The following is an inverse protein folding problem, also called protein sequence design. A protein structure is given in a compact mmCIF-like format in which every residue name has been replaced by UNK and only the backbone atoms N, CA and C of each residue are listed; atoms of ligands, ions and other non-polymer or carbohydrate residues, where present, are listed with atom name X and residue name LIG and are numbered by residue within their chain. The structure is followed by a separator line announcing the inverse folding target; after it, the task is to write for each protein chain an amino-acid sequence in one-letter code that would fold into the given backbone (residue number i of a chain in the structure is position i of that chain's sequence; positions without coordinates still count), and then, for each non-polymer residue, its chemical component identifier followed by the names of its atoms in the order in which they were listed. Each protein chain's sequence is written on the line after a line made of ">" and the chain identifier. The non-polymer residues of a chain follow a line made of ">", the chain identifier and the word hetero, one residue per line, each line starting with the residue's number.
data_IF_056413531605
#
_entry.id   IF_056413531605
#
_cell.length_a   1.000
_cell.length_b   1.000
_cell.length_c   1.000
_cell.angle_alpha   90.00
_cell.angle_beta   90.00
_cell.angle_gamma   90.00
#
_symmetry.space_group_name_H-M   'P 1'
#
loop_
_entity.id
_entity.type
_entity.pdbx_description
1 polymer ?
#
# COMPACT_ATOMS: atom_id res chain seq x y z
N UNK A 1 -8.95 -18.64 -4.52
CA UNK A 1 -7.78 -17.92 -4.57
C UNK A 1 -7.20 -18.05 -6.12
N UNK A 2 -7.26 -16.96 -7.01
CA UNK A 2 -7.21 -17.10 -8.35
C UNK A 2 -6.07 -16.90 -8.66
N UNK A 3 -4.48 -16.23 -7.53
CA UNK A 3 -3.31 -16.06 -8.09
C UNK A 3 -2.49 -17.37 -7.64
N UNK A 4 -2.91 -17.67 -6.83
CA UNK A 4 -2.21 -19.25 -6.37
C UNK A 4 -2.67 -20.10 -7.19
N UNK A 5 -4.04 -20.22 -7.54
CA UNK A 5 -4.31 -21.17 -8.80
C UNK A 5 -3.46 -20.67 -10.08
N UNK A 6 -3.34 -19.83 -9.90
CA UNK A 6 -2.30 -19.29 -11.51
C UNK A 6 -0.70 -19.49 -11.23
N UNK A 7 -0.26 -20.12 -9.94
CA UNK A 7 0.88 -21.23 -9.68
C UNK A 7 2.03 -19.94 -9.84
N UNK A 8 1.49 -18.50 -9.20
CA UNK A 8 2.32 -17.61 -8.45
C UNK A 8 3.39 -18.14 -7.87
N UNK A 9 4.81 -17.45 -7.80
CA UNK A 9 5.93 -17.70 -6.06
C UNK A 9 5.92 -17.21 -5.74
N UNK A 10 4.93 -16.44 -5.14
CA UNK A 10 4.43 -15.56 -3.68
C UNK A 10 3.44 -14.25 -4.33
N UNK A 11 3.04 -13.66 -3.04
CA UNK A 11 1.55 -12.56 -3.39
C UNK A 11 2.25 -11.03 -2.87
N UNK A 12 1.78 -10.18 -3.11
CA UNK A 12 1.55 -8.78 -2.70
C UNK A 12 0.43 -8.59 -1.86
N UNK A 13 0.39 -8.54 -0.51
CA UNK A 13 -0.83 -8.40 0.06
C UNK A 13 -1.00 -7.03 0.70
N UNK A 14 -1.57 -6.02 0.05
CA UNK A 14 -2.08 -4.63 -0.33
C UNK A 14 -3.09 -4.31 0.97
N UNK A 15 -2.61 -3.53 2.22
CA UNK A 15 -4.07 -2.63 2.64
C UNK A 15 -3.82 -1.53 1.91
N UNK A 16 -5.25 -0.97 2.54
CA UNK A 16 -6.38 0.39 2.26
C UNK A 16 -5.15 1.21 2.91
N UNK A 17 -4.10 0.94 3.13
CA UNK A 17 -3.06 1.99 4.20
C UNK A 17 -2.23 2.12 3.18
N UNK A 18 -1.89 2.06 1.96
CA UNK A 18 -0.76 1.67 1.12
C UNK A 18 -1.55 2.92 0.12
N UNK A 19 -0.53 4.26 -0.48
CA UNK A 19 -0.95 5.21 -1.60
C UNK A 19 -0.93 4.02 -2.79
N UNK A 20 -1.63 5.03 -3.78
CA UNK A 20 -2.10 4.22 -5.47
C UNK A 20 -3.47 4.28 -5.14
N UNK A 21 -3.01 3.10 -6.42
CA UNK A 21 -4.53 2.74 -6.79
C UNK A 21 -4.75 1.81 -6.09
N UNK A 22 -5.77 1.41 -5.46
CA UNK A 22 -6.76 0.92 -4.66
C UNK A 22 -7.68 -0.26 -4.72
N UNK A 23 -8.30 -1.11 -4.02
CA UNK A 23 -9.21 -1.63 -4.26
C UNK A 23 -10.46 -0.85 -3.88
N UNK A 24 -11.56 -1.18 -4.56
CA UNK A 24 -12.91 0.02 -4.22
C UNK A 24 -13.33 -0.38 -2.83
N UNK A 25 -12.84 -1.62 -2.19
CA UNK A 25 -13.39 -2.04 -0.80
C UNK A 25 -12.31 -2.19 0.10
N UNK A 26 -11.17 -1.58 0.07
CA UNK A 26 -10.25 -1.38 0.85
C UNK A 26 -10.49 -2.11 2.10
N UNK A 27 -9.54 -2.94 2.59
CA UNK A 27 -9.55 -3.44 3.91
C UNK A 27 -7.89 -3.49 4.91
N UNK A 28 -7.52 -3.20 6.19
CA UNK A 28 -6.86 -2.68 6.68
C UNK A 28 -5.43 -3.86 6.56
N UNK A 29 -4.61 -3.27 6.44
CA UNK A 29 -3.50 -4.34 6.44
C UNK A 29 -3.51 -5.44 7.46
N UNK A 30 -4.08 -4.78 8.88
CA UNK A 30 -4.03 -5.74 9.84
C UNK A 30 -5.08 -6.70 10.05
N UNK A 31 -5.78 -6.51 9.05
CA UNK A 31 -6.72 -7.77 8.97
C UNK A 31 -6.86 -8.45 7.50
N UNK A 32 -6.70 -7.69 6.34
CA UNK A 32 -5.92 -8.57 5.36
C UNK A 32 -5.28 -9.72 5.39
N UNK A 33 -3.90 -9.13 5.60
CA UNK A 33 -2.89 -9.80 5.76
C UNK A 33 -2.77 -11.19 6.55
N UNK A 34 -3.19 -11.66 8.06
CA UNK A 34 -3.21 -12.69 8.67
C UNK A 34 -4.79 -14.02 7.96
N UNK A 35 -5.31 -12.98 7.62
CA UNK A 35 -6.58 -13.48 6.42
C UNK A 35 -6.58 -14.28 5.29
N UNK A 36 -5.66 -13.55 4.84
CA UNK A 36 -4.44 -14.44 3.79
C UNK A 36 -3.51 -15.18 3.85
N UNK A 37 -2.92 -14.97 4.87
CA UNK A 37 -1.61 -16.42 5.69
C UNK A 37 -2.57 -17.46 6.05
N UNK A 38 -4.27 -17.53 6.17
CA UNK A 38 -4.48 -18.68 7.09
C UNK A 38 -4.91 -19.40 5.69
N UNK A 39 -5.51 -18.95 4.18
CA UNK A 39 -5.54 -19.46 2.85
C UNK A 39 -4.60 -19.99 1.96
N UNK A 40 -3.08 -19.64 1.92
CA UNK A 40 -1.92 -19.55 1.72
C UNK A 40 -0.64 -19.72 2.30
N UNK A 41 0.33 -21.07 1.37
CA UNK A 41 1.70 -21.45 1.43
C UNK A 41 2.53 -20.98 0.97
N UNK A 42 2.12 -20.10 -0.26
CA UNK A 42 3.25 -19.22 -0.83
C UNK A 42 3.62 -18.05 -0.47
N UNK A 43 4.76 -17.17 -0.11
CA UNK A 43 5.52 -15.82 0.66
C UNK A 43 4.49 -15.19 0.32
N UNK A 44 4.42 -14.19 1.36
CA UNK A 44 3.78 -13.02 1.64
C UNK A 44 4.49 -11.86 1.89
N UNK A 45 4.51 -10.69 0.73
CA UNK A 45 4.90 -9.53 0.59
C UNK A 45 4.31 -8.70 1.21
N UNK A 46 3.94 -7.77 2.73
CA UNK A 46 3.13 -6.94 2.99
C UNK A 46 2.96 -5.81 2.50
N UNK A 47 2.14 -4.82 1.82
CA UNK A 47 2.71 -4.01 1.60
C UNK A 47 1.03 -2.55 2.40
N UNK A 48 1.52 -1.59 2.64
CA UNK A 48 0.83 -0.60 3.24
C UNK A 48 0.71 -0.26 4.49
N UNK A 49 1.27 1.33 5.22
CA UNK A 49 1.19 1.24 6.52
C UNK A 49 2.67 0.81 6.94
N UNK A 50 3.83 0.55 6.43
CA UNK A 50 5.01 0.43 6.50
C UNK A 50 6.05 1.18 6.34
N UNK A 51 6.74 1.78 7.49
CA UNK A 51 7.64 3.03 7.38
C UNK A 51 8.97 2.79 8.39
N UNK A 52 9.11 1.49 8.88
CA UNK A 52 10.16 1.80 10.00
C UNK A 52 9.93 0.04 10.37
N UNK A 53 11.12 -0.14 11.13
CA UNK A 53 11.44 -1.94 11.85
C UNK A 53 10.39 -2.10 12.64
N UNK A 54 9.23 -1.26 13.08
CA UNK A 54 8.28 -1.60 14.54
C UNK A 54 7.48 -2.10 13.14
N UNK A 55 6.71 -1.19 12.23
CA UNK A 55 5.86 -1.46 11.00
C UNK A 55 6.03 -3.29 10.49
N UNK A 56 7.63 -3.12 10.11
CA UNK A 56 7.83 -4.34 9.58
C UNK A 56 8.02 -5.43 10.69
N UNK A 57 8.25 -5.39 11.61
CA UNK A 57 8.07 -6.85 12.65
C UNK A 57 6.56 -6.47 13.15
N UNK A 58 5.62 -5.86 12.76
CA UNK A 58 4.31 -5.81 12.93
C UNK A 58 3.60 -7.08 12.02
N UNK A 59 3.90 -6.89 10.85
CA UNK A 59 3.91 -7.33 9.28
C UNK A 59 4.58 -9.34 9.45
N UNK A 60 5.68 -8.87 10.18
CA UNK A 60 5.99 -10.12 10.24
C UNK A 60 5.64 -11.05 10.84
N UNK A 61 5.34 -10.53 12.33
CA UNK A 61 4.17 -11.21 12.97
C UNK A 61 2.74 -11.40 12.81
N UNK A 62 2.67 -11.17 11.92
CA UNK A 62 0.80 -11.44 10.83
C UNK A 62 0.94 -12.57 9.71
N UNK A 63 2.57 -12.41 9.36
CA UNK A 63 2.70 -14.03 8.69
C UNK A 63 3.34 -13.40 7.43
N UNK A 64 3.69 -12.56 6.83
CA UNK A 64 4.44 -12.27 5.82
C UNK A 64 5.93 -12.29 6.39
N UNK A 65 6.63 -12.66 5.24
CA UNK A 65 8.18 -12.79 4.97
C UNK A 65 8.99 -11.74 4.40
N UNK A 66 8.21 -10.64 3.61
CA UNK A 66 8.68 -9.43 3.20
C UNK A 66 7.99 -8.05 3.60
N UNK A 67 8.54 -6.55 3.24
CA UNK A 67 7.71 -5.98 3.17
C UNK A 67 8.17 -4.94 2.08
N UNK A 68 6.69 -4.19 1.52
CA UNK A 68 6.83 -3.50 0.43
C UNK A 68 6.60 -2.11 0.69
N UNK A 69 7.24 -0.83 0.93
CA UNK A 69 7.39 0.50 1.01
C UNK A 69 7.41 1.26 0.01
N UNK A 70 6.36 1.83 -0.41
CA UNK A 70 6.19 2.66 -1.13
C UNK A 70 5.92 3.92 -0.86
N UNK A 71 5.61 4.71 -0.24
CA UNK A 71 5.77 6.43 0.40
C UNK A 71 6.59 7.01 0.72
N UNK A 72 7.94 5.75 1.60
CA UNK A 72 9.24 6.18 2.24
C UNK A 72 10.23 6.33 0.80
N UNK A 73 9.57 5.27 -0.36
CA UNK A 73 10.82 5.26 -1.03
C UNK A 73 11.09 6.09 -1.76
N UNK A 74 9.43 6.74 -2.18
CA UNK A 74 9.15 8.26 -3.18
C UNK A 74 10.15 9.08 -2.38
N UNK A 75 10.46 9.25 -1.05
CA UNK A 75 10.91 10.50 -0.59
C UNK A 75 12.37 10.52 -0.43
N UNK A 76 12.81 9.50 -0.74
CA UNK A 76 14.37 9.41 -0.86
C UNK A 76 14.87 10.16 -1.65
N UNK A 77 16.42 9.95 -1.74
CA UNK A 77 17.45 11.06 -2.02
C UNK A 77 17.21 10.52 -3.23
N UNK A 78 17.33 9.69 -3.83
CA UNK A 78 17.34 9.03 -4.93
C UNK A 78 15.87 8.89 -6.44
N UNK A 79 15.16 9.11 -5.51
CA UNK A 79 13.96 9.15 -6.06
C UNK A 79 13.78 10.41 -7.12
N UNK A 80 13.63 10.04 -8.74
CA UNK A 80 13.66 11.11 -9.17
C UNK A 80 12.06 12.28 -8.99
N UNK A 81 11.36 11.82 -8.35
CA UNK A 81 10.06 12.97 -8.21
C UNK A 81 10.26 14.24 -7.54
N UNK A 82 9.86 14.90 -8.06
CA UNK A 82 9.63 16.28 -7.73
C UNK A 82 9.58 16.49 -6.46
N UNK A 83 10.56 17.94 -6.03
CA UNK A 83 10.76 18.23 -4.74
C UNK A 83 9.90 18.08 -3.87
N UNK A 84 8.76 19.34 -4.42
CA UNK A 84 7.31 19.65 -3.89
C UNK A 84 6.80 18.09 -3.27
N UNK A 85 6.56 17.36 -4.30
CA UNK A 85 6.08 16.03 -3.75
C UNK A 85 6.62 14.93 -2.55
N UNK A 86 8.22 15.21 -2.41
CA UNK A 86 8.99 14.43 -1.17
C UNK A 86 8.84 15.77 -0.26
N UNK A 87 8.58 16.75 -0.60
CA UNK A 87 8.12 17.48 1.04
C UNK A 87 6.42 17.70 1.23
N UNK A 88 5.89 17.61 0.08
CA UNK A 88 4.22 17.13 0.62
C UNK A 88 4.13 15.41 1.54
N UNK A 89 5.17 14.42 0.91
CA UNK A 89 5.27 13.48 1.96
C UNK A 89 5.54 13.88 3.40
N UNK A 90 6.90 14.56 3.61
CA UNK A 90 7.44 14.70 4.57
C UNK A 90 6.84 15.78 5.53
N UNK A 91 5.65 16.38 5.02
CA UNK A 91 5.24 17.58 5.88
C UNK A 91 3.36 17.09 5.74
N UNK A 92 3.19 16.13 5.59
CA UNK A 92 1.55 15.29 5.22
C UNK A 92 1.21 14.62 6.81
N UNK A 93 0.06 15.36 7.58
CA UNK A 93 -0.30 14.28 8.68
C UNK A 93 -1.22 12.96 8.14
N UNK A 94 -1.43 12.15 9.51
CA UNK A 94 -2.17 10.85 9.61
C UNK A 94 -3.45 10.67 8.79
N UNK A 95 -4.14 12.28 8.79
CA UNK A 95 -5.07 12.76 8.12
C UNK A 95 -4.74 13.42 6.50
N UNK A 96 -4.27 13.15 6.09
CA UNK A 96 -3.67 13.91 4.81
C UNK A 96 -4.27 13.51 3.62
N UNK A 97 -4.01 11.48 3.73
CA UNK A 97 -4.60 11.01 2.55
C UNK A 97 -5.75 10.92 2.74
N UNK A 98 -6.65 10.68 1.24
CA UNK A 98 -7.75 10.72 0.69
C UNK A 98 -8.27 9.30 0.10
N UNK A 99 -9.10 8.70 0.27
CA UNK A 99 -9.64 7.69 -0.81
C UNK A 99 -10.72 8.42 -1.77
N UNK A 100 -10.39 8.30 -3.27
CA UNK A 100 -11.23 8.96 -4.12
C UNK A 100 -12.83 8.44 -3.94
N UNK A 101 -14.00 9.38 -3.67
CA UNK A 101 -14.85 9.06 -3.43
C UNK A 101 -15.73 8.19 -4.51
N UNK A 102 -14.90 7.66 -5.77
CA UNK A 102 -15.40 6.87 -7.10
C UNK A 102 -14.63 6.03 -7.73
N UNK A 103 -14.19 4.71 -7.31
CA UNK A 103 -12.87 3.95 -7.75
C UNK A 103 -13.64 3.97 -8.98
N UNK A 104 -14.46 3.79 -9.64
CA UNK A 104 -14.91 3.40 -11.01
C UNK A 104 -15.15 4.12 -11.98
N UNK A 105 -14.71 5.59 -11.51
CA UNK A 105 -14.45 6.80 -13.13
C UNK A 105 -13.38 7.59 -12.33
N UNK A 106 -12.19 7.24 -13.16
CA UNK A 106 -10.78 8.00 -14.06
C UNK A 106 -10.05 7.38 -14.93
N UNK A 107 -10.23 7.23 -16.15
CA UNK A 107 -9.49 8.28 -16.51
C UNK A 107 -9.56 9.39 -16.77
N UNK A 108 -8.58 10.47 -16.60
CA UNK A 108 -8.67 11.74 -16.84
C UNK A 108 -10.01 12.16 -17.40
N UNK A 109 -10.68 13.16 -16.23
CA UNK A 109 -11.46 14.06 -16.11
C UNK A 109 -11.90 14.81 -15.00
N UNK A 110 -11.89 16.02 -14.86
CA UNK A 110 -12.63 16.92 -13.81
C UNK A 110 -11.27 17.17 -13.08
N UNK A 111 -10.73 18.48 -12.94
CA UNK A 111 -9.45 19.18 -12.19
C UNK A 111 -10.32 19.57 -10.45
N UNK A 112 -10.47 18.11 -10.14
CA UNK A 112 -10.79 18.71 -8.67
C UNK A 112 -9.37 18.05 -8.00
N UNK A 113 -8.57 18.81 -6.89
CA UNK A 113 -7.69 18.47 -6.67
C UNK A 113 -7.13 17.38 -5.73
N UNK A 114 -7.63 16.52 -5.41
CA UNK A 114 -7.97 15.17 -4.29
C UNK A 114 -6.54 14.67 -4.57
N UNK A 115 -5.80 15.10 -3.36
CA UNK A 115 -4.38 14.95 -2.90
C UNK A 115 -4.41 13.19 -2.63
N UNK A 116 -4.80 12.58 -3.47
CA UNK A 116 -3.93 11.26 -3.45
C UNK A 116 -2.73 10.96 -3.45
N UNK A 117 -1.96 10.64 -2.75
CA UNK A 117 -0.83 10.05 -2.55
C UNK A 117 -0.79 8.29 -3.11
#
# INVERSE_FOLDING_TARGET
>A
MKAVEAGVDGLVVEGGEGGGFKSPTPVSTMVLLPLIRDHVDVPIIAAGGINDGRTMAAAFALGAEGVQMGTQMLSCAESPVHMNWKEAILNARETDTVFPLNPKTLPCSSGSSYRTF
#
